data_IF_487739297815
#
_entry.id   IF_487739297815
#
_cell.length_a   1.000
_cell.length_b   1.000
_cell.length_c   1.000
_cell.angle_alpha   90.00
_cell.angle_beta   90.00
_cell.angle_gamma   90.00
#
_symmetry.space_group_name_H-M   'P 1'
#
loop_
_entity.id
_entity.type
_entity.pdbx_description
1 polymer ?
#
# COMPACT_ATOMS: atom_id res chain seq x y z
N UNK A 1 -25.40 -41.25 -7.21
CA UNK A 1 -24.50 -40.53 -7.16
C UNK A 1 -24.91 -39.19 -8.37
N UNK A 2 -24.68 -37.99 -8.24
CA UNK A 2 -24.72 -36.65 -8.71
C UNK A 2 -26.67 -36.47 -9.17
N UNK A 3 -26.55 -35.66 -7.83
CA UNK A 3 -27.51 -34.53 -7.88
C UNK A 3 -27.75 -33.54 -8.55
N UNK A 4 -28.43 -33.42 -9.81
CA UNK A 4 -28.35 -32.16 -10.42
C UNK A 4 -29.79 -31.15 -9.73
N UNK A 5 -29.33 -30.05 -9.56
CA UNK A 5 -30.25 -28.54 -9.01
C UNK A 5 -30.80 -28.23 -10.26
N UNK A 6 -32.00 -28.75 -10.61
CA UNK A 6 -32.57 -27.76 -11.74
C UNK A 6 -33.10 -26.49 -11.12
N UNK A 7 -32.65 -25.73 -11.58
CA UNK A 7 -33.21 -24.01 -11.32
C UNK A 7 -34.58 -23.32 -12.01
N UNK A 8 -35.49 -23.65 -10.89
CA UNK A 8 -37.27 -23.87 -11.42
C UNK A 8 -37.08 -22.43 -10.63
N UNK A 9 -37.27 -21.54 -10.84
CA UNK A 9 -37.32 -19.93 -10.26
C UNK A 9 -36.99 -18.82 -11.47
N UNK A 10 -37.83 -18.32 -11.93
CA UNK A 10 -37.81 -17.05 -12.97
C UNK A 10 -37.76 -15.81 -11.84
N UNK A 11 -37.08 -14.88 -11.33
CA UNK A 11 -36.74 -14.15 -10.83
C UNK A 11 -37.75 -12.53 -10.72
N UNK A 12 -38.73 -12.27 -10.74
CA UNK A 12 -39.46 -10.98 -10.96
C UNK A 12 -39.21 -10.07 -11.81
N UNK A 13 -37.40 -10.08 -12.10
CA UNK A 13 -37.62 -8.75 -12.79
C UNK A 13 -36.97 -9.18 -14.34
N UNK A 14 -37.39 -10.31 -14.77
CA UNK A 14 -37.51 -10.78 -16.28
C UNK A 14 -36.47 -10.48 -16.96
N UNK A 15 -35.17 -10.64 -16.39
CA UNK A 15 -33.69 -11.16 -16.90
C UNK A 15 -33.56 -12.58 -17.41
N UNK A 16 -33.44 -12.91 -18.13
CA UNK A 16 -32.50 -13.96 -18.28
C UNK A 16 -31.49 -14.35 -17.33
N UNK A 17 -31.58 -15.12 -16.32
CA UNK A 17 -29.85 -15.51 -15.68
C UNK A 17 -29.08 -16.03 -16.86
N UNK A 18 -28.39 -15.14 -17.01
CA UNK A 18 -27.11 -15.77 -18.00
C UNK A 18 -25.70 -15.39 -16.96
N UNK A 19 -24.83 -16.54 -16.67
CA UNK A 19 -23.88 -16.71 -16.16
C UNK A 19 -22.58 -15.49 -16.48
N UNK A 20 -22.77 -14.66 -17.03
CA UNK A 20 -21.92 -13.31 -17.09
C UNK A 20 -21.72 -12.46 -16.35
N UNK A 21 -22.65 -12.14 -15.85
CA UNK A 21 -22.33 -11.18 -14.93
C UNK A 21 -22.28 -11.41 -13.44
N UNK A 22 -21.25 -12.83 -13.27
CA UNK A 22 -21.33 -13.05 -11.83
C UNK A 22 -19.57 -13.73 -12.07
N UNK A 23 -18.89 -13.45 -13.20
CA UNK A 23 -17.40 -13.02 -13.46
C UNK A 23 -16.36 -12.09 -13.34
N UNK A 24 -16.46 -11.35 -12.87
CA UNK A 24 -15.71 -9.88 -12.96
C UNK A 24 -15.91 -9.30 -11.26
N UNK A 25 -16.24 -10.24 -10.19
CA UNK A 25 -15.67 -9.95 -8.73
C UNK A 25 -14.51 -9.99 -9.00
N UNK A 26 -13.66 -9.70 -10.05
CA UNK A 26 -12.04 -10.02 -9.41
C UNK A 26 -11.72 -9.22 -7.90
N UNK A 27 -11.72 -10.43 -6.96
CA UNK A 27 -11.00 -9.70 -5.91
C UNK A 27 -9.83 -9.33 -6.35
N UNK A 28 -9.78 -8.11 -6.21
CA UNK A 28 -7.88 -7.36 -6.38
C UNK A 28 -7.48 -7.47 -4.80
N UNK A 29 -6.51 -8.88 -5.78
CA UNK A 29 -5.81 -9.28 -5.01
C UNK A 29 -4.58 -7.92 -4.77
N UNK A 30 -4.37 -7.62 -3.46
CA UNK A 30 -3.53 -6.18 -3.08
C UNK A 30 -2.22 -6.53 -3.27
N UNK A 31 -1.65 -6.80 -4.45
CA UNK A 31 -0.39 -6.66 -4.64
C UNK A 31 0.60 -5.96 -3.57
N UNK A 32 1.06 -7.07 -2.62
CA UNK A 32 1.56 -6.27 -1.98
C UNK A 32 2.86 -5.25 -2.32
N UNK A 33 3.17 -5.29 -3.30
CA UNK A 33 4.87 -4.92 -4.10
C UNK A 33 4.45 -3.77 -5.01
N UNK A 34 3.24 -3.86 -5.81
CA UNK A 34 3.12 -2.65 -6.50
C UNK A 34 1.58 -1.73 -5.76
N UNK A 35 0.85 -2.31 -4.74
CA UNK A 35 -0.04 -1.31 -4.46
C UNK A 35 -0.48 -1.57 -2.93
N UNK A 36 0.84 -1.53 -1.69
CA UNK A 36 1.02 -1.68 -0.61
C UNK A 36 -0.12 -0.79 0.16
N UNK A 37 -1.49 -1.01 0.55
CA UNK A 37 -2.86 -0.44 0.98
C UNK A 37 -2.25 0.32 2.55
N UNK A 38 -1.36 0.58 2.64
CA UNK A 38 -0.23 1.39 3.82
C UNK A 38 -0.16 2.63 3.29
N UNK A 39 0.81 2.86 2.27
CA UNK A 39 0.73 4.59 1.70
C UNK A 39 -0.10 5.40 1.18
N UNK A 40 -1.55 5.02 0.49
CA UNK A 40 -2.38 5.24 0.22
C UNK A 40 -3.19 6.00 1.15
N UNK A 41 -2.80 6.53 2.57
CA UNK A 41 -3.84 6.69 3.40
C UNK A 41 -3.28 8.17 3.71
N UNK A 42 -2.51 8.84 3.32
CA UNK A 42 -2.04 10.11 3.52
C UNK A 42 -3.02 10.81 2.64
N UNK A 43 -3.93 11.88 3.09
CA UNK A 43 -5.00 12.65 2.54
C UNK A 43 -4.74 13.92 1.21
N UNK A 44 -3.45 13.48 1.24
CA UNK A 44 -2.74 14.32 0.31
C UNK A 44 -2.60 13.49 -1.62
N UNK A 45 -2.69 12.48 -1.48
CA UNK A 45 -2.59 11.07 -2.25
C UNK A 45 -1.14 11.13 -3.17
N UNK A 46 -0.23 11.60 -2.39
CA UNK A 46 1.05 11.55 -2.91
C UNK A 46 1.79 10.25 -2.18
N UNK A 47 2.57 9.51 -3.06
CA UNK A 47 3.35 8.17 -2.25
C UNK A 47 4.90 8.59 -1.90
N UNK A 48 5.16 8.31 -0.65
CA UNK A 48 6.50 8.61 0.04
C UNK A 48 7.49 8.10 -1.32
N UNK A 49 7.21 7.41 -2.27
CA UNK A 49 8.28 7.19 -2.98
C UNK A 49 9.18 8.27 -4.06
N UNK A 50 7.29 9.27 -4.50
CA UNK A 50 7.50 10.09 -5.30
C UNK A 50 8.36 11.27 -4.28
N UNK A 51 8.32 11.68 -3.16
CA UNK A 51 9.25 12.47 -2.41
C UNK A 51 10.46 12.02 -2.26
N UNK A 52 10.48 10.74 -1.95
CA UNK A 52 11.77 10.22 -1.21
C UNK A 52 12.68 10.02 -2.73
N UNK A 53 12.52 10.04 -3.39
CA UNK A 53 13.36 9.97 -4.91
C UNK A 53 14.20 11.62 -5.07
N UNK A 54 13.13 12.70 -4.81
CA UNK A 54 13.91 13.47 -4.98
C UNK A 54 15.19 14.10 -3.61
N UNK A 55 15.45 13.24 -2.65
CA UNK A 55 16.58 13.05 -2.12
C UNK A 55 17.48 11.72 -2.47
N UNK A 56 18.69 12.36 -1.39
CA UNK A 56 19.67 11.60 -1.85
C UNK A 56 19.34 9.56 -0.68
N UNK A 57 19.92 9.14 -0.67
CA UNK A 57 19.53 7.80 -0.17
C UNK A 57 19.47 7.50 1.27
N UNK A 58 20.16 8.75 1.87
CA UNK A 58 20.39 8.41 3.64
C UNK A 58 18.68 9.34 3.64
N UNK A 59 19.06 10.43 3.30
CA UNK A 59 17.82 11.23 3.40
C UNK A 59 16.02 10.74 3.07
N UNK A 60 16.23 10.39 1.83
CA UNK A 60 14.75 9.24 1.40
C UNK A 60 14.30 8.49 2.37
N UNK A 61 15.69 7.66 2.90
CA UNK A 61 15.07 6.96 4.28
C UNK A 61 14.85 7.85 5.21
N UNK A 62 15.34 8.63 5.63
CA UNK A 62 14.27 9.74 6.92
C UNK A 62 13.38 9.80 6.98
N UNK A 63 12.73 10.00 5.59
CA UNK A 63 11.60 10.45 4.99
C UNK A 63 10.82 9.59 5.39
N UNK A 64 11.35 8.05 4.77
CA UNK A 64 10.24 6.83 5.00
C UNK A 64 10.01 6.86 6.05
N UNK A 65 11.17 6.77 6.87
CA UNK A 65 10.33 6.30 8.33
C UNK A 65 9.83 7.22 9.15
N UNK A 66 10.34 8.19 8.52
CA UNK A 66 9.16 9.42 9.38
C UNK A 66 7.49 9.33 9.33
N UNK A 67 7.58 9.28 7.41
CA UNK A 67 6.10 9.39 7.00
C UNK A 67 5.64 7.72 7.59
N UNK A 68 6.12 6.74 7.92
CA UNK A 68 5.50 5.55 8.46
C UNK A 68 5.22 5.77 9.73
N UNK A 69 5.54 6.39 10.50
CA UNK A 69 5.84 6.79 12.03
C UNK A 69 4.33 7.02 12.32
N UNK A 70 3.51 6.26 12.98
CA UNK A 70 2.28 6.66 13.19
C UNK A 70 1.18 5.83 12.26
N UNK A 71 1.69 4.93 11.10
CA UNK A 71 0.78 4.66 10.22
C UNK A 71 0.99 3.35 10.85
N UNK A 72 1.97 2.74 10.87
CA UNK A 72 2.00 1.12 10.71
C UNK A 72 3.49 0.60 11.92
N UNK A 73 2.74 -0.37 13.42
CA UNK A 73 4.11 -0.71 14.15
C UNK A 73 4.34 0.36 15.08
N UNK A 74 5.72 0.37 16.03
CA UNK A 74 6.02 1.44 16.65
C UNK A 74 6.60 2.31 16.18
N UNK A 75 6.00 3.31 16.66
CA UNK A 75 6.08 4.74 15.87
C UNK A 75 7.74 5.44 16.46
N UNK A 76 8.16 4.46 17.69
CA UNK A 76 9.24 4.67 18.23
C UNK A 76 10.73 4.38 17.59
N UNK A 77 10.04 3.01 17.15
CA UNK A 77 11.08 2.51 16.58
C UNK A 77 11.60 3.02 15.11
N UNK A 78 10.46 3.72 14.23
CA UNK A 78 10.67 4.32 13.00
C UNK A 78 11.34 5.28 13.24
N UNK A 79 10.91 6.77 14.21
CA UNK A 79 11.43 7.67 14.92
C UNK A 79 13.18 7.51 15.21
N UNK A 80 13.29 6.22 15.76
CA UNK A 80 14.93 5.82 16.18
C UNK A 80 15.79 5.58 14.59
N UNK A 81 15.18 4.42 13.94
CA UNK A 81 15.95 4.50 12.44
C UNK A 81 16.13 6.05 11.93
N UNK A 82 15.15 6.59 11.77
CA UNK A 82 15.42 7.80 10.90
C UNK A 82 16.69 8.83 11.74
N UNK A 83 16.72 8.91 12.60
CA UNK A 83 17.81 9.62 13.55
C UNK A 83 18.81 8.83 13.08
N UNK A 84 19.32 7.50 13.16
CA UNK A 84 20.28 6.75 12.67
C UNK A 84 20.69 7.00 11.38
N UNK A 85 19.72 7.33 10.22
CA UNK A 85 20.04 7.80 9.20
C UNK A 85 20.44 9.10 8.79
N UNK A 86 19.90 9.84 9.50
CA UNK A 86 19.91 11.26 9.74
C UNK A 86 21.65 11.49 10.36
N UNK A 87 22.20 11.10 11.30
CA UNK A 87 23.13 11.33 12.06
C UNK A 87 24.61 10.89 11.03
N UNK A 88 23.85 9.60 10.17
CA UNK A 88 24.87 9.16 9.27
C UNK A 88 25.08 10.47 7.78
N UNK A 89 24.03 11.05 7.91
CA UNK A 89 24.60 12.19 6.58
C UNK A 89 25.18 13.19 7.42
N UNK A 90 24.96 13.62 8.58
CA UNK A 90 25.49 14.59 9.08
C UNK A 90 27.11 14.75 9.09
N UNK A 91 27.60 12.74 9.51
CA UNK A 91 28.73 12.70 9.56
C UNK A 91 29.40 12.71 8.31
N UNK A 92 28.84 12.33 7.15
CA UNK A 92 29.71 12.62 6.17
C UNK A 92 29.38 13.80 5.52
N UNK A 93 28.79 14.88 5.96
CA UNK A 93 28.72 16.64 4.97
C UNK A 93 29.50 17.13 6.11
N UNK A 94 30.04 16.51 7.72
CA UNK A 94 31.12 17.57 8.42
C UNK A 94 32.84 16.71 7.93
N UNK A 95 32.84 15.67 7.14
CA UNK A 95 34.02 14.80 6.90
C UNK A 95 34.25 15.31 5.59
N UNK A 96 33.29 15.82 4.75
CA UNK A 96 33.29 16.42 3.40
C UNK A 96 33.89 17.99 3.00
N UNK A 97 34.18 18.18 4.30
CA UNK A 97 34.51 19.91 4.75
C UNK A 97 35.71 19.93 5.38
#
# INVERSE_FOLDING_TARGET
MAGGIRPSSICSCGKRLWPQCMEQYQGKQADPVNEPPHYVTHPSGVECIQIAEHFNFRLGNVIKYVWRAGSKGDALQDLKKARWYLEREIAHLENAN
#
